data_IF_552310363665
#
_entry.id   IF_552310363665
#
_cell.length_a   1.000
_cell.length_b   1.000
_cell.length_c   1.000
_cell.angle_alpha   90.00
_cell.angle_beta   90.00
_cell.angle_gamma   90.00
#
_symmetry.space_group_name_H-M   'P 1'
#
loop_
_entity.id
_entity.type
_entity.pdbx_description
1 polymer ?
#
# COMPACT_ATOMS: atom_id res chain seq x y z
N UNK A 1 -26.71 -9.77 21.55
CA UNK A 1 -25.46 -8.93 21.66
C UNK A 1 -24.72 -8.93 20.28
N UNK A 2 -25.11 -7.67 19.46
CA UNK A 2 -24.64 -7.92 18.20
C UNK A 2 -23.27 -7.13 18.74
N UNK A 3 -22.04 -7.80 18.66
CA UNK A 3 -20.40 -7.86 18.99
C UNK A 3 -20.53 -6.53 17.47
N UNK A 4 -20.29 -4.99 18.03
CA UNK A 4 -19.98 -4.60 17.06
C UNK A 4 -18.35 -4.71 16.64
N UNK A 5 -17.76 -5.01 15.78
CA UNK A 5 -16.72 -5.23 15.58
C UNK A 5 -15.52 -4.12 15.47
N UNK A 6 -14.49 -4.14 16.27
CA UNK A 6 -13.36 -2.85 16.48
C UNK A 6 -13.33 -2.18 15.24
N UNK A 7 -13.69 -1.14 15.13
CA UNK A 7 -13.25 -0.21 14.28
C UNK A 7 -12.26 0.36 14.06
N UNK A 8 -11.78 -0.35 12.87
CA UNK A 8 -9.97 -0.11 12.57
C UNK A 8 -9.80 1.38 12.38
N UNK A 9 -8.86 1.68 12.70
CA UNK A 9 -8.54 3.61 12.43
C UNK A 9 -7.72 3.18 11.15
N UNK A 10 -8.06 4.55 10.54
CA UNK A 10 -7.83 4.56 9.13
C UNK A 10 -6.86 5.37 9.05
N UNK A 11 -5.20 4.81 8.70
CA UNK A 11 -4.07 4.81 8.50
C UNK A 11 -3.36 5.14 7.38
N UNK A 12 -2.59 6.05 7.18
CA UNK A 12 -2.11 6.47 6.05
C UNK A 12 -0.77 5.01 5.87
N UNK A 13 -0.55 4.35 4.62
CA UNK A 13 0.22 3.57 4.02
C UNK A 13 1.86 4.62 4.17
N UNK A 14 2.48 3.67 4.86
CA UNK A 14 4.04 4.53 4.76
C UNK A 14 4.15 3.94 3.29
N UNK A 15 5.25 5.35 3.09
CA UNK A 15 6.35 5.34 1.98
C UNK A 15 6.98 3.86 1.70
N UNK A 16 6.63 3.59 0.14
CA UNK A 16 7.46 2.63 0.06
C UNK A 16 9.38 2.64 0.20
N UNK A 17 10.24 2.24 0.78
CA UNK A 17 11.42 2.63 1.21
C UNK A 17 12.50 1.29 1.10
N UNK A 18 13.37 1.16 0.22
CA UNK A 18 14.10 0.11 0.52
C UNK A 18 15.35 -0.15 -1.35
N UNK A 19 16.71 -0.44 -1.07
CA UNK A 19 17.35 -0.55 -2.47
C UNK A 19 16.55 -1.88 -3.02
N UNK A 20 17.21 -1.33 -4.52
CA UNK A 20 16.82 -2.53 -5.49
C UNK A 20 15.73 -2.12 -6.49
N UNK A 21 14.92 -1.26 -6.05
CA UNK A 21 14.00 -0.51 -7.29
C UNK A 21 12.72 -1.62 -7.46
N UNK A 22 12.16 -1.29 -8.49
CA UNK A 22 10.89 -2.05 -9.38
C UNK A 22 11.39 -2.99 -9.96
N UNK A 23 11.07 -4.47 -9.90
CA UNK A 23 10.94 -4.95 -11.53
C UNK A 23 9.50 -5.50 -11.91
N UNK A 24 9.45 -5.43 -13.24
CA UNK A 24 8.42 -5.66 -14.33
C UNK A 24 7.63 -3.96 -14.48
N UNK A 25 8.14 -3.63 -14.11
CA UNK A 25 7.69 -2.52 -14.46
C UNK A 25 7.97 -1.14 -15.60
N UNK A 26 8.78 -1.52 -16.53
CA UNK A 26 9.35 -1.04 -17.50
C UNK A 26 10.01 0.02 -16.84
N UNK A 27 10.94 0.10 -15.74
CA UNK A 27 12.00 1.02 -15.24
C UNK A 27 11.58 2.18 -14.56
N UNK A 28 9.65 2.25 -14.42
CA UNK A 28 9.05 2.73 -13.90
C UNK A 28 9.56 2.33 -12.38
N UNK A 29 9.69 3.66 -11.35
CA UNK A 29 9.59 3.61 -9.91
C UNK A 29 8.46 4.49 -9.81
N UNK A 30 7.88 3.15 -8.89
CA UNK A 30 6.27 3.69 -8.43
C UNK A 30 6.44 4.38 -7.12
N UNK A 31 5.49 5.14 -7.01
CA UNK A 31 5.54 5.85 -5.43
C UNK A 31 4.19 5.02 -4.76
N UNK A 32 3.77 5.64 -3.66
CA UNK A 32 2.12 5.13 -2.70
C UNK A 32 1.45 6.24 -3.63
N UNK A 33 1.67 7.51 -4.02
CA UNK A 33 1.04 8.21 -4.60
C UNK A 33 0.85 8.14 -6.28
N UNK A 34 1.54 7.35 -6.75
CA UNK A 34 1.19 6.87 -8.12
C UNK A 34 -0.03 5.98 -8.12
N UNK A 35 -0.14 5.15 -7.02
CA UNK A 35 -1.48 4.06 -6.32
C UNK A 35 -2.73 4.43 -6.11
N UNK A 36 -2.56 5.61 -6.07
CA UNK A 36 -3.96 6.31 -5.43
C UNK A 36 -5.10 5.61 -6.44
N UNK A 37 -6.37 5.69 -6.10
CA UNK A 37 -7.33 5.10 -6.57
C UNK A 37 -7.24 3.61 -7.24
N UNK A 38 -6.99 2.83 -6.50
CA UNK A 38 -6.80 1.58 -6.59
C UNK A 38 -6.73 0.96 -5.26
N UNK A 39 -6.65 -0.50 -5.30
CA UNK A 39 -6.23 -1.70 -4.19
C UNK A 39 -5.26 -2.34 -4.07
N UNK A 40 -4.08 -2.15 -3.28
CA UNK A 40 -2.87 -2.34 -3.39
C UNK A 40 -3.12 -3.32 -2.50
N UNK A 41 -2.04 -4.63 -2.74
CA UNK A 41 -1.75 -5.71 -1.87
C UNK A 41 -0.07 -5.14 -1.47
N UNK A 42 0.76 -5.45 -0.80
CA UNK A 42 1.66 -5.70 -0.40
C UNK A 42 2.20 -7.39 0.22
N UNK A 43 2.48 -7.98 -0.44
CA UNK A 43 3.08 -9.38 0.32
C UNK A 43 4.65 -9.41 0.34
N UNK A 44 4.67 -9.58 1.41
CA UNK A 44 6.30 -9.77 2.21
C UNK A 44 6.53 -11.31 2.07
#
# INVERSE_FOLDING_TARGET
MSDSAPRRVRVRAPELVGKGGWLNTGEKQYTLADLRGRIVVLDF
#
